data_IF_846835451989
#
_entry.id   IF_846835451989
#
_cell.length_a   1.000
_cell.length_b   1.000
_cell.length_c   1.000
_cell.angle_alpha   90.00
_cell.angle_beta   90.00
_cell.angle_gamma   90.00
#
_symmetry.space_group_name_H-M   'P 1'
#
loop_
_entity.id
_entity.type
_entity.pdbx_description
1 polymer ?
#
# COMPACT_ATOMS: atom_id res chain seq x y z
N UNK A 1 8.63 3.21 10.40
CA UNK A 1 8.55 2.74 8.74
C UNK A 1 10.02 1.84 8.89
N UNK A 2 11.27 2.51 9.12
CA UNK A 2 12.11 1.41 9.31
C UNK A 2 12.21 0.54 9.61
N UNK A 3 11.59 -0.01 10.84
CA UNK A 3 11.11 -0.99 11.68
C UNK A 3 10.15 -2.18 11.10
N UNK A 4 9.38 -1.49 9.90
CA UNK A 4 8.02 -2.47 9.26
C UNK A 4 8.24 -2.06 7.87
N UNK A 5 7.92 -3.72 7.95
CA UNK A 5 7.25 -4.17 6.63
C UNK A 5 6.48 -3.75 5.54
N UNK A 6 4.72 -3.83 6.15
CA UNK A 6 3.55 -2.60 6.01
C UNK A 6 3.47 -2.02 7.32
N UNK A 7 2.63 -1.30 6.53
CA UNK A 7 0.96 -0.52 7.57
C UNK A 7 0.01 -0.82 6.91
N UNK A 8 -1.44 -1.76 7.71
CA UNK A 8 -2.34 -1.62 6.91
C UNK A 8 -3.27 -1.00 7.87
N UNK A 9 -4.33 0.02 7.09
CA UNK A 9 -5.05 0.39 8.28
C UNK A 9 -6.61 -0.11 7.31
N UNK A 10 -7.32 -0.37 8.02
CA UNK A 10 -8.57 -0.88 7.49
C UNK A 10 -9.65 0.11 6.81
N UNK A 11 -11.16 -0.41 6.78
CA UNK A 11 -11.83 0.00 6.21
C UNK A 11 -12.58 1.02 7.51
N UNK A 12 -12.25 0.64 8.81
CA UNK A 12 -12.85 1.04 10.05
C UNK A 12 -11.77 2.03 10.80
N UNK A 13 -10.55 2.08 10.31
CA UNK A 13 -9.49 3.13 10.50
C UNK A 13 -8.47 2.66 11.88
N UNK A 14 -9.26 1.10 11.78
CA UNK A 14 -7.76 0.67 12.68
C UNK A 14 -6.67 0.44 11.94
N UNK A 15 -5.15 0.53 12.62
CA UNK A 15 -4.47 0.60 11.98
C UNK A 15 -3.24 -0.81 12.87
N UNK A 16 -2.51 -1.46 11.76
CA UNK A 16 -1.82 -3.10 11.78
C UNK A 16 -0.43 -2.62 11.23
N UNK A 17 0.68 -2.54 12.02
CA UNK A 17 1.53 -2.50 12.07
C UNK A 17 2.62 -3.75 11.63
N UNK A 18 3.22 -4.26 10.60
CA UNK A 18 3.47 -5.35 10.44
C UNK A 18 4.93 -5.71 10.27
N UNK A 19 5.84 -6.21 11.31
CA UNK A 19 7.13 -6.15 11.12
C UNK A 19 7.92 -7.42 10.67
N UNK A 20 9.20 -7.75 9.97
CA UNK A 20 9.83 -9.29 9.64
C UNK A 20 10.66 -9.32 10.13
N UNK A 21 10.68 -9.88 11.30
CA UNK A 21 11.64 -10.42 12.26
C UNK A 21 12.75 -10.88 11.79
N UNK A 22 12.34 -11.90 10.43
CA UNK A 22 13.18 -12.48 9.96
C UNK A 22 13.16 -12.60 8.23
N UNK A 23 13.12 -11.24 8.04
CA UNK A 23 13.35 -10.87 6.88
C UNK A 23 12.37 -11.48 5.61
N UNK A 24 11.19 -12.21 6.39
CA UNK A 24 10.02 -12.06 5.09
C UNK A 24 9.77 -11.38 3.87
N UNK A 25 9.37 -11.61 2.97
CA UNK A 25 8.96 -10.43 1.83
C UNK A 25 7.73 -10.00 2.16
N UNK A 26 7.46 -8.83 1.45
CA UNK A 26 5.96 -8.42 1.64
C UNK A 26 5.16 -9.48 1.30
N UNK A 27 4.77 -10.42 -0.03
CA UNK A 27 3.76 -11.39 -0.28
C UNK A 27 3.97 -12.37 1.06
N UNK A 28 4.51 -12.30 1.65
CA UNK A 28 4.26 -13.24 3.23
C UNK A 28 3.93 -12.94 4.21
N UNK A 29 4.37 -11.80 4.59
CA UNK A 29 3.63 -11.02 5.73
C UNK A 29 2.73 -10.62 5.70
N UNK A 30 2.07 -9.95 4.26
CA UNK A 30 0.58 -9.50 3.77
C UNK A 30 -0.09 -10.90 3.62
N UNK A 31 -0.06 -11.70 3.18
CA UNK A 31 -0.67 -13.12 2.77
C UNK A 31 -1.00 -13.65 4.16
N UNK A 32 0.00 -13.70 5.49
CA UNK A 32 -0.29 -13.71 6.85
C UNK A 32 -1.24 -12.95 6.98
N UNK A 33 -1.12 -11.87 7.57
CA UNK A 33 -1.87 -10.75 7.65
C UNK A 33 -3.61 -11.15 7.40
N UNK A 34 -3.61 -10.96 5.57
CA UNK A 34 -4.80 -11.33 5.38
C UNK A 34 -5.50 -12.98 5.79
N UNK A 35 -4.84 -13.86 5.83
CA UNK A 35 -5.41 -15.28 6.32
C UNK A 35 -5.79 -14.83 7.55
N UNK A 36 -5.49 -14.43 8.55
CA UNK A 36 -5.85 -14.28 9.51
C UNK A 36 -6.69 -13.21 10.35
N UNK A 37 -7.03 -11.72 9.04
CA UNK A 37 -8.06 -11.22 9.19
C UNK A 37 -9.13 -11.19 8.33
N UNK A 38 -8.77 -12.22 7.14
CA UNK A 38 -9.74 -12.37 6.38
C UNK A 38 -9.92 -14.08 6.08
N UNK A 39 -10.03 -14.68 6.69
CA UNK A 39 -9.93 -16.25 6.93
C UNK A 39 -10.76 -17.26 6.21
N UNK A 40 -12.01 -16.31 5.13
CA UNK A 40 -12.77 -16.78 4.51
C UNK A 40 -12.41 -16.77 2.98
N UNK A 41 -11.48 -16.14 2.64
CA UNK A 41 -10.76 -15.43 1.41
C UNK A 41 -10.25 -16.33 1.01
N UNK A 42 -10.14 -16.62 -0.17
CA UNK A 42 -9.24 -18.13 -0.92
C UNK A 42 -7.95 -17.88 -1.80
N UNK A 43 -8.03 -16.47 -1.53
CA UNK A 43 -6.62 -16.09 -2.54
C UNK A 43 -5.49 -16.24 -1.34
N UNK A 44 -5.64 -15.65 -0.27
CA UNK A 44 -4.54 -15.65 0.56
C UNK A 44 -3.99 -16.85 1.29
N UNK A 45 -4.83 -17.99 1.08
CA UNK A 45 -4.02 -19.51 1.06
C UNK A 45 -3.14 -19.47 0.29
N UNK A 46 -3.33 -19.31 -0.65
CA UNK A 46 -2.39 -19.53 -1.93
C UNK A 46 -1.01 -18.72 -2.11
N UNK A 47 -1.02 -17.62 -1.22
CA UNK A 47 -0.37 -16.46 -1.39
C UNK A 47 1.19 -17.30 -0.74
N UNK A 48 2.59 -17.20 -1.43
CA UNK A 48 3.64 -18.39 -0.87
C UNK A 48 4.65 -17.06 -0.81
N UNK A 49 5.85 -17.83 -0.41
CA UNK A 49 7.04 -17.10 -0.28
C UNK A 49 7.50 -16.07 -1.82
N UNK A 50 7.18 -16.82 -2.45
CA UNK A 50 7.72 -16.62 -4.00
C UNK A 50 6.70 -15.85 -4.75
N UNK A 51 5.26 -15.52 -4.32
CA UNK A 51 4.43 -14.59 -4.95
C UNK A 51 4.73 -13.34 -5.30
N UNK A 52 4.27 -12.89 -6.03
CA UNK A 52 4.03 -11.40 -6.52
C UNK A 52 3.49 -10.30 -5.43
N UNK A 53 3.55 -9.56 -5.14
CA UNK A 53 3.77 -9.10 -3.20
C UNK A 53 2.48 -7.97 -4.21
N UNK A 54 2.42 -7.96 -5.07
CA UNK A 54 1.13 -7.02 -5.76
C UNK A 54 -0.53 -7.86 -5.65
N UNK A 55 -0.24 -9.09 -5.88
CA UNK A 55 -1.45 -9.78 -5.36
C UNK A 55 -2.02 -9.78 -3.79
N UNK A 56 -1.26 -9.70 -3.26
CA UNK A 56 -1.91 -9.44 -1.14
C UNK A 56 -2.26 -8.40 -1.37
N UNK A 57 -1.81 -7.47 -1.53
CA UNK A 57 -2.12 -5.73 -2.17
C UNK A 57 -3.43 -5.68 -2.60
N UNK A 58 -3.29 -5.81 -4.00
CA UNK A 58 -4.47 -5.89 -4.93
C UNK A 58 -6.00 -6.57 -3.69
N UNK A 59 -5.58 -8.16 -3.48
CA UNK A 59 -6.68 -8.07 -2.42
C UNK A 59 -7.14 -7.50 -1.31
N UNK A 60 -6.23 -7.00 -0.35
CA UNK A 60 -6.38 -5.88 1.00
C UNK A 60 -7.11 -4.85 0.15
N UNK A 61 -7.10 -4.40 -0.76
CA UNK A 61 -7.29 -3.24 -1.71
C UNK A 61 -9.05 -3.66 -1.54
N UNK A 62 -9.56 -4.56 -1.92
CA UNK A 62 -10.56 -4.99 -2.56
C UNK A 62 -11.53 -4.97 -1.05
N UNK A 63 -10.61 -5.39 -0.58
CA UNK A 63 -11.75 -5.23 1.58
C UNK A 63 -11.57 -3.65 1.96
N UNK A 64 -11.05 -2.69 0.70
CA UNK A 64 -10.88 -1.32 1.29
C UNK A 64 -9.81 -1.27 2.43
N UNK A 65 -8.85 -1.69 2.57
CA UNK A 65 -7.82 -1.12 3.31
C UNK A 65 -6.89 -0.51 2.71
N UNK A 66 -5.57 0.43 3.12
CA UNK A 66 -5.14 0.98 2.90
C UNK A 66 -3.77 0.87 3.25
N UNK A 67 -3.12 0.23 1.83
CA UNK A 67 -1.53 -0.47 2.40
C UNK A 67 -0.51 0.51 2.38
N UNK A 68 0.38 0.73 3.31
CA UNK A 68 1.92 1.14 2.93
C UNK A 68 3.18 0.25 3.22
N UNK A 69 3.61 0.13 2.04
CA UNK A 69 4.88 -0.88 1.78
C UNK A 69 6.00 0.27 1.96
N UNK A 70 6.98 -0.50 2.78
CA UNK A 70 8.47 -0.36 2.89
C UNK A 70 9.25 -0.58 2.05
N UNK A 71 9.48 -0.22 0.55
CA UNK A 71 9.66 -0.89 -0.19
C UNK A 71 11.76 -0.27 -0.62
N UNK A 72 12.03 0.32 -0.04
CA UNK A 72 13.22 1.15 0.53
C UNK A 72 14.45 -0.02 0.42
N UNK A 73 15.19 0.40 -1.05
CA UNK A 73 16.76 -0.19 -0.76
C UNK A 73 17.86 0.48 0.44
N UNK A 74 18.36 -0.33 0.60
CA UNK A 74 19.66 -0.14 1.68
C UNK A 74 20.39 1.18 1.02
N UNK A 75 19.82 2.33 1.69
CA UNK A 75 21.38 3.17 2.00
C UNK A 75 21.00 4.49 0.88
N UNK A 76 19.46 4.67 0.79
CA UNK A 76 18.82 5.62 0.03
C UNK A 76 17.74 6.12 1.00
N UNK A 77 17.09 7.79 0.84
CA UNK A 77 15.57 8.06 1.68
C UNK A 77 15.00 6.74 1.34
N UNK A 78 13.79 6.36 2.13
CA UNK A 78 13.17 5.14 2.01
C UNK A 78 12.03 5.49 1.49
N UNK A 79 11.76 4.97 0.75
CA UNK A 79 10.60 4.64 -0.22
C UNK A 79 9.53 4.32 0.17
N UNK A 80 8.16 4.90 0.61
CA UNK A 80 7.08 4.49 1.01
C UNK A 80 6.29 3.79 -0.32
N UNK A 81 5.29 2.86 -0.73
CA UNK A 81 4.29 2.77 -1.93
C UNK A 81 2.90 2.79 -0.77
N UNK A 82 2.06 3.92 -1.31
CA UNK A 82 1.07 3.58 -0.46
C UNK A 82 -0.04 3.12 -1.60
N UNK A 83 -0.67 2.20 -1.15
CA UNK A 83 -1.81 1.72 -1.74
C UNK A 83 -3.03 2.46 -1.72
N UNK A 84 -3.83 3.04 -2.52
CA UNK A 84 -5.31 3.31 -1.68
C UNK A 84 -6.31 2.78 -2.48
N UNK A 85 -7.49 2.10 -1.76
CA UNK A 85 -8.68 1.52 -2.11
C UNK A 85 -9.57 2.28 -2.71
N UNK A 86 -10.60 1.67 -3.75
CA UNK A 86 -11.45 2.48 -4.27
C UNK A 86 -12.20 3.40 -3.56
N UNK A 87 -12.35 3.25 -2.25
CA UNK A 87 -12.91 3.95 -1.22
C UNK A 87 -12.25 5.16 -0.42
N UNK A 88 -10.81 5.34 -1.08
CA UNK A 88 -10.32 5.98 -0.52
C UNK A 88 -10.65 7.61 0.32
N UNK A 89 -11.46 8.56 -0.28
CA UNK A 89 -11.75 9.56 -0.39
C UNK A 89 -12.60 9.84 0.71
N UNK A 90 -13.32 8.63 1.54
CA UNK A 90 -13.96 9.15 2.58
C UNK A 90 -12.74 9.12 3.57
N UNK A 91 -12.06 8.78 3.69
CA UNK A 91 -10.24 8.67 4.78
C UNK A 91 -9.46 9.56 4.29
N UNK A 92 -9.46 10.94 3.58
CA UNK A 92 -8.59 11.49 2.66
C UNK A 92 -7.96 12.28 4.19
N UNK A 93 -8.62 12.90 5.03
CA UNK A 93 -8.37 13.21 6.81
C UNK A 93 -7.47 12.19 7.21
N UNK A 94 -6.96 10.85 7.63
CA UNK A 94 -6.74 9.80 8.11
C UNK A 94 -5.74 9.62 7.52
N UNK A 95 -5.26 9.66 5.69
CA UNK A 95 -4.45 9.43 5.33
C UNK A 95 -3.42 10.91 5.36
N UNK A 96 -3.65 11.72 5.18
CA UNK A 96 -3.10 13.39 5.64
C UNK A 96 -2.23 12.98 6.93
N UNK A 97 -3.09 12.73 7.80
CA UNK A 97 -2.48 12.28 9.35
C UNK A 97 -1.51 11.41 9.46
N UNK A 98 -1.41 10.42 8.54
CA UNK A 98 -0.61 9.16 8.67
C UNK A 98 0.87 9.49 7.99
N UNK A 99 0.49 10.74 6.67
CA UNK A 99 1.82 10.94 6.17
C UNK A 99 2.03 12.27 6.91
N UNK A 100 1.36 12.57 7.40
CA UNK A 100 2.70 13.76 8.07
C UNK A 100 2.98 12.94 9.15
N UNK A 101 2.58 11.73 10.01
CA UNK A 101 2.89 11.21 11.28
C UNK A 101 4.54 10.59 11.18
N UNK A 102 5.03 10.45 9.73
CA UNK A 102 5.95 9.68 9.29
C UNK A 102 7.01 11.05 9.18
N UNK A 103 8.14 10.65 9.70
CA UNK A 103 9.45 11.19 9.10
C UNK A 103 10.15 10.92 7.96
N UNK A 104 10.94 11.53 7.35
CA UNK A 104 12.01 11.43 5.88
C UNK A 104 11.73 10.35 5.34
N UNK A 105 10.81 10.29 4.31
CA UNK A 105 10.82 9.75 3.50
C UNK A 105 10.26 10.09 2.29
N UNK A 106 10.17 9.49 1.24
CA UNK A 106 9.38 9.93 -0.21
C UNK A 106 7.86 8.85 -0.22
N UNK A 107 6.89 9.52 -0.98
CA UNK A 107 5.95 8.83 -0.95
C UNK A 107 5.66 8.66 -2.41
N UNK A 108 5.48 7.40 -3.12
CA UNK A 108 4.46 6.81 -4.19
C UNK A 108 3.57 6.27 -3.93
N UNK A 109 2.18 6.53 -4.86
CA UNK A 109 1.03 6.26 -4.68
C UNK A 109 0.49 5.15 -5.52
N UNK A 110 -0.32 4.51 -5.48
CA UNK A 110 -1.18 3.23 -6.60
C UNK A 110 -2.28 3.18 -5.87
N UNK A 111 -3.19 3.58 -7.33
CA UNK A 111 -4.98 3.66 -6.89
C UNK A 111 -5.61 2.75 -8.06
N UNK A 112 -6.93 2.38 -8.04
CA UNK A 112 -7.56 2.09 -8.75
C UNK A 112 -7.41 0.73 -9.02
N UNK A 113 -6.39 -0.17 -8.39
CA UNK A 113 -5.73 -1.65 -8.98
C UNK A 113 -6.97 -2.12 -9.23
N UNK A 114 -6.58 -2.70 -10.49
CA UNK A 114 -7.73 -3.60 -11.45
C UNK A 114 -6.65 -4.77 -12.55
N UNK A 115 -7.72 -6.38 -12.37
CA UNK A 115 -7.11 -7.24 -13.21
C UNK A 115 -7.24 -7.07 -14.34
N UNK A 116 -5.97 -7.20 -15.17
CA UNK A 116 -6.01 -7.34 -16.91
C UNK A 116 -6.27 -8.41 -17.21
N UNK A 117 -7.71 -8.83 -17.92
CA UNK A 117 -7.90 -10.52 -18.66
C UNK A 117 -6.76 -10.29 -19.34
N UNK A 118 -6.30 -9.01 -19.85
CA UNK A 118 -5.76 -9.11 -21.53
C UNK A 118 -4.15 -9.83 -21.59
N UNK A 119 -3.77 -8.61 -20.17
CA UNK A 119 -2.28 -9.36 -20.21
C UNK A 119 -1.31 -10.09 -18.89
N UNK A 120 -2.94 -10.66 -17.70
CA UNK A 120 -2.55 -11.59 -16.66
C UNK A 120 -2.01 -10.62 -15.96
N UNK A 121 -1.81 -9.10 -15.74
CA UNK A 121 -1.53 -8.33 -14.99
C UNK A 121 -2.73 -7.46 -14.08
N UNK A 122 -2.41 -7.41 -12.74
CA UNK A 122 -2.18 -6.40 -11.82
C UNK A 122 -1.63 -5.02 -12.36
N UNK A 123 -2.84 -3.86 -12.59
CA UNK A 123 -2.53 -2.87 -13.32
C UNK A 123 -2.97 -1.64 -12.17
N UNK A 124 -2.61 -0.34 -12.17
CA UNK A 124 -3.46 0.78 -11.20
C UNK A 124 -3.07 2.05 -11.85
N UNK A 125 -3.34 3.47 -11.09
CA UNK A 125 -3.33 4.41 -11.43
C UNK A 125 -1.80 4.72 -10.51
N UNK A 126 -0.60 4.99 -10.95
CA UNK A 126 0.70 5.15 -10.00
C UNK A 126 0.92 6.50 -10.11
N UNK A 127 0.94 7.32 -9.18
CA UNK A 127 1.79 8.68 -8.88
C UNK A 127 3.14 8.01 -8.14
N UNK A 128 4.56 8.62 -8.85
CA UNK A 128 6.16 8.56 -8.43
C UNK A 128 6.47 9.90 -7.77
N UNK A 129 7.14 9.85 -6.45
CA UNK A 129 7.57 10.46 -5.81
C UNK A 129 8.74 11.48 -7.29
N UNK A 130 8.43 13.35 -6.96
CA UNK A 130 9.34 13.81 -7.65
C UNK A 130 10.09 14.47 -6.95
N UNK A 131 11.71 14.11 -7.49
CA UNK A 131 12.67 15.01 -6.43
C UNK A 131 12.36 16.18 -5.83
N UNK A 132 12.90 16.63 -4.38
CA UNK A 132 12.55 17.26 -4.09
C UNK A 132 10.81 17.69 -3.02
N UNK A 133 9.82 16.82 -3.39
CA UNK A 133 8.52 16.83 -3.43
C UNK A 133 8.42 16.33 -1.66
N UNK A 134 7.65 16.73 -1.10
CA UNK A 134 7.62 16.31 0.60
C UNK A 134 5.81 15.49 -0.14
N UNK A 135 5.97 14.02 1.01
CA UNK A 135 4.96 13.50 1.05
C UNK A 135 3.11 14.10 1.05
N UNK A 136 3.55 14.86 1.53
CA UNK A 136 1.70 15.62 1.03
C UNK A 136 1.84 16.13 0.00
N UNK A 137 2.90 16.54 -0.56
CA UNK A 137 3.02 17.21 -1.89
C UNK A 137 2.74 16.44 -3.03
N UNK A 138 3.25 15.04 -3.16
CA UNK A 138 2.40 13.86 -4.12
C UNK A 138 0.98 13.74 -3.45
N UNK A 139 0.67 13.72 -2.53
CA UNK A 139 -1.01 13.42 -2.36
C UNK A 139 -1.47 14.39 -2.88
N UNK A 140 -0.98 15.37 -2.36
CA UNK A 140 -2.04 16.50 -2.93
C UNK A 140 -1.85 16.50 -4.77
N UNK A 141 -0.91 16.54 -5.01
CA UNK A 141 -0.77 16.11 -6.60
C UNK A 141 -1.36 14.91 -6.92
N UNK A 142 -1.62 14.03 -6.37
CA UNK A 142 -2.61 12.92 -6.63
C UNK A 142 -3.71 13.05 -6.82
N UNK A 143 -4.31 14.15 -5.40
CA UNK A 143 -6.12 14.64 -5.48
C UNK A 143 -6.21 15.07 -6.67
N UNK A 144 -4.90 16.51 -6.86
CA UNK A 144 -5.44 17.16 -8.35
C UNK A 144 -5.30 16.50 -8.98
N UNK A 145 -5.18 15.65 -9.15
CA UNK A 145 -5.37 14.34 -10.75
C UNK A 145 -6.67 13.98 -11.03
N UNK A 146 -7.48 13.67 -9.96
CA UNK A 146 -8.85 13.19 -10.00
C UNK A 146 -9.83 14.10 -10.10
N UNK A 147 -9.65 15.67 -9.96
CA UNK A 147 -10.48 16.40 -10.60
C UNK A 147 -10.37 17.00 -11.81
N UNK A 148 -9.84 16.54 -12.44
CA UNK A 148 -9.70 16.87 -13.78
C UNK A 148 -9.79 15.68 -14.94
N UNK A 149 -10.26 14.64 -14.51
CA UNK A 149 -10.95 13.06 -15.21
C UNK A 149 -11.97 13.29 -15.20
#
# INVERSE_FOLDING_TARGET
MKEYKAVIIDNEGNIDKISSPNGENHATVLGEFGRNKYPRDQIFPQIKYNSYFVIPVYVLQSYGNIVILNISQRGLKPTLTMYLPRNYENRIAQIEDIISSLPDYTLSIESNMYYSNETGDILGDNIDPIVGETPIDTFNRFLGRKIKR
#
